data_IF_500670083440
#
_entry.id   IF_500670083440
#
_cell.length_a   1.000
_cell.length_b   1.000
_cell.length_c   1.000
_cell.angle_alpha   90.00
_cell.angle_beta   90.00
_cell.angle_gamma   90.00
#
_symmetry.space_group_name_H-M   'P 1'
#
loop_
_entity.id
_entity.type
_entity.pdbx_description
1 polymer ?
#
# COMPACT_ATOMS: atom_id res chain seq x y z
N UNK A 1 20.07 27.97 45.96
CA UNK A 1 19.89 26.64 45.83
C UNK A 1 18.23 26.78 45.26
N UNK A 2 17.86 27.18 44.55
CA UNK A 2 17.73 26.69 43.44
C UNK A 2 17.51 25.40 42.96
N UNK A 3 16.45 24.93 42.40
CA UNK A 3 15.22 25.67 41.35
C UNK A 3 14.15 25.52 41.39
N UNK A 4 13.13 26.36 41.69
CA UNK A 4 11.81 25.96 40.65
C UNK A 4 11.85 25.30 39.45
N UNK A 5 11.54 24.40 38.56
CA UNK A 5 11.25 24.35 37.46
C UNK A 5 9.67 24.88 37.23
N UNK A 6 10.00 26.38 36.27
CA UNK A 6 8.74 27.08 36.05
C UNK A 6 8.47 25.67 34.30
N UNK A 7 7.61 24.87 34.78
CA UNK A 7 6.79 24.90 33.32
C UNK A 7 6.52 25.31 32.52
N UNK A 8 7.12 25.39 31.30
CA UNK A 8 6.93 26.13 30.47
C UNK A 8 5.63 25.48 29.77
N UNK A 9 4.30 26.57 29.82
CA UNK A 9 3.32 26.27 29.37
C UNK A 9 3.53 26.31 27.91
N UNK A 10 2.92 25.23 26.78
CA UNK A 10 3.17 25.80 25.39
C UNK A 10 1.86 25.90 25.09
N UNK A 11 1.00 26.68 25.11
CA UNK A 11 -0.54 26.99 25.07
C UNK A 11 -0.24 27.77 23.20
N UNK A 12 -0.05 26.96 22.53
CA UNK A 12 -0.09 27.18 21.31
C UNK A 12 -0.74 28.51 21.07
N UNK A 13 -0.20 29.58 20.14
CA UNK A 13 -0.24 30.95 19.99
C UNK A 13 -0.36 30.92 18.45
N UNK A 14 -2.07 30.63 18.19
CA UNK A 14 -2.22 30.74 16.64
C UNK A 14 -1.44 31.97 15.83
N UNK A 15 -0.46 32.15 14.90
CA UNK A 15 -0.10 32.82 14.14
C UNK A 15 -1.11 33.71 14.01
N UNK A 16 -1.75 35.21 13.96
CA UNK A 16 -2.60 35.45 13.03
C UNK A 16 -1.99 35.19 12.15
N UNK A 17 -3.59 34.93 11.07
CA UNK A 17 -3.32 34.53 9.77
C UNK A 17 -3.87 36.28 8.74
N UNK A 18 -4.66 36.60 10.10
CA UNK A 18 -5.21 37.89 9.28
C UNK A 18 -4.53 39.25 10.27
N UNK A 19 -4.36 40.15 9.25
CA UNK A 19 -3.51 41.44 10.45
C UNK A 19 -4.62 42.53 10.23
N UNK A 20 -5.40 43.02 10.79
CA UNK A 20 -6.12 44.29 10.85
C UNK A 20 -5.19 45.10 9.93
N UNK A 21 -5.97 45.56 9.15
CA UNK A 21 -5.93 47.12 8.21
C UNK A 21 -5.30 48.01 8.69
N UNK A 22 -5.26 48.48 9.99
CA UNK A 22 -4.64 49.80 10.69
C UNK A 22 -3.30 49.12 11.05
N UNK A 23 -2.68 48.11 11.66
CA UNK A 23 -1.77 47.51 12.01
C UNK A 23 -0.96 46.93 10.59
N UNK A 24 -1.89 46.57 9.72
CA UNK A 24 -0.68 46.44 8.24
C UNK A 24 -0.40 47.93 7.76
N UNK A 25 -1.17 49.10 8.23
CA UNK A 25 -0.58 50.78 7.77
C UNK A 25 0.70 51.31 8.89
N UNK A 26 0.39 50.83 9.55
CA UNK A 26 0.98 51.53 10.90
C UNK A 26 2.95 50.70 9.94
N UNK A 27 2.67 49.75 9.50
CA UNK A 27 4.35 48.75 9.58
C UNK A 27 4.57 48.45 8.10
N UNK A 28 3.68 48.87 7.18
CA UNK A 28 4.23 48.75 5.83
C UNK A 28 3.78 49.98 5.58
N UNK A 29 4.94 50.53 4.43
CA UNK A 29 4.49 51.35 3.64
C UNK A 29 3.99 51.37 2.39
N UNK A 30 2.60 51.46 2.03
CA UNK A 30 2.10 50.35 0.53
C UNK A 30 2.44 51.40 -0.55
N UNK A 31 3.27 52.69 -0.56
CA UNK A 31 3.88 52.74 -1.53
C UNK A 31 5.69 52.62 -1.76
N UNK A 32 5.86 51.59 -0.81
CA UNK A 32 7.13 50.43 -1.70
C UNK A 32 7.25 49.40 -1.57
N UNK A 33 6.08 49.32 -1.65
CA UNK A 33 5.53 47.51 -1.51
C UNK A 33 4.94 47.37 -3.54
N UNK A 34 5.87 47.02 -3.89
CA UNK A 34 5.90 46.37 -5.49
C UNK A 34 5.00 44.76 -5.60
N UNK A 35 4.14 44.83 -5.58
CA UNK A 35 3.10 43.53 -5.87
C UNK A 35 4.01 42.97 -7.07
N UNK A 36 4.12 41.74 -7.02
CA UNK A 36 4.67 40.93 -8.41
C UNK A 36 3.18 40.97 -9.23
N UNK A 37 4.17 41.22 -10.74
CA UNK A 37 3.04 41.48 -11.46
C UNK A 37 2.74 40.26 -12.11
N UNK A 38 1.52 39.43 -11.54
CA UNK A 38 1.06 38.52 -11.81
C UNK A 38 -0.31 38.86 -12.99
N UNK A 39 0.50 38.60 -14.41
CA UNK A 39 -0.53 38.21 -15.67
C UNK A 39 -1.28 37.22 -15.50
N UNK A 40 -2.17 37.80 -14.41
CA UNK A 40 -3.67 36.60 -13.97
C UNK A 40 -4.40 36.59 -13.70
N UNK A 41 -5.80 37.51 -14.24
CA UNK A 41 -7.35 37.61 -13.28
C UNK A 41 -6.87 38.23 -12.03
N UNK A 42 -7.48 39.54 -12.17
CA UNK A 42 -8.44 39.94 -10.92
C UNK A 42 -9.41 39.57 -10.57
N UNK A 43 -9.22 39.61 -9.09
CA UNK A 43 -10.53 38.54 -8.43
C UNK A 43 -11.95 39.11 -8.91
N UNK A 44 -12.73 38.28 -9.82
CA UNK A 44 -14.17 38.78 -10.09
C UNK A 44 -14.88 37.66 -9.21
N UNK A 45 -15.65 37.88 -8.50
CA UNK A 45 -16.52 37.32 -7.34
C UNK A 45 -17.51 36.44 -8.41
N UNK A 46 -17.19 35.26 -8.51
CA UNK A 46 -18.23 34.34 -9.04
C UNK A 46 -19.05 33.57 -8.17
N UNK A 47 -19.64 33.30 -7.83
CA UNK A 47 -20.84 32.58 -7.02
C UNK A 47 -20.35 30.77 -7.05
N UNK A 48 -19.48 30.65 -5.72
CA UNK A 48 -19.82 29.00 -5.16
C UNK A 48 -19.61 27.92 -5.57
N UNK A 49 -18.27 27.90 -6.98
CA UNK A 49 -18.31 26.85 -7.35
C UNK A 49 -16.57 27.04 -8.36
N UNK A 50 -15.56 26.72 -7.51
CA UNK A 50 -14.42 26.56 -8.67
C UNK A 50 -13.17 27.46 -7.83
N UNK A 51 -12.94 27.62 -7.03
CA UNK A 51 -11.89 28.00 -6.14
C UNK A 51 -10.91 27.25 -5.34
N UNK A 52 -10.38 26.27 -5.52
CA UNK A 52 -8.99 25.47 -4.75
C UNK A 52 -7.51 25.72 -5.12
N UNK A 53 -7.90 26.08 -6.72
CA UNK A 53 -6.48 26.13 -7.81
C UNK A 53 -5.57 27.20 -7.05
N UNK A 54 -6.04 28.19 -7.22
CA UNK A 54 -5.21 29.65 -6.62
C UNK A 54 -4.91 29.76 -5.15
N UNK A 55 -5.37 28.95 -4.02
CA UNK A 55 -4.38 29.69 -3.16
C UNK A 55 -2.98 29.08 -2.68
N UNK A 56 -2.43 30.48 -2.18
CA UNK A 56 -1.06 29.53 -1.90
C UNK A 56 -1.19 28.98 -1.10
N UNK A 57 0.20 27.95 -0.97
CA UNK A 57 0.37 26.63 -0.14
C UNK A 57 0.97 27.33 0.91
N UNK A 58 0.48 27.01 2.44
CA UNK A 58 1.13 27.20 3.47
C UNK A 58 2.32 27.06 3.81
N UNK A 59 3.32 27.65 4.21
CA UNK A 59 4.48 26.84 4.98
C UNK A 59 4.29 25.72 5.30
N UNK A 60 3.91 25.05 6.21
CA UNK A 60 3.60 23.77 6.98
C UNK A 60 2.94 22.69 5.03
N UNK A 61 2.57 23.21 4.11
CA UNK A 61 2.39 22.02 3.36
C UNK A 61 3.96 22.36 2.32
N UNK A 62 4.32 23.21 2.12
CA UNK A 62 5.71 23.71 1.74
C UNK A 62 7.08 22.62 1.90
N UNK A 63 6.81 22.61 3.19
CA UNK A 63 7.76 21.92 4.13
C UNK A 63 7.35 20.13 3.63
N UNK A 64 6.43 19.89 4.17
CA UNK A 64 5.55 18.48 3.36
C UNK A 64 6.10 17.97 2.39
N UNK A 65 5.59 19.46 0.85
CA UNK A 65 6.08 18.51 -0.37
C UNK A 65 7.54 18.45 -0.59
N UNK A 66 8.38 19.28 0.29
CA UNK A 66 9.57 19.06 0.24
C UNK A 66 9.97 17.89 0.99
N UNK A 67 9.78 16.97 1.93
CA UNK A 67 9.97 15.89 2.61
C UNK A 67 9.92 15.25 1.72
N UNK A 68 8.36 14.73 0.69
CA UNK A 68 7.98 13.99 -0.03
C UNK A 68 8.75 14.25 -1.19
N UNK A 69 9.22 14.96 -1.91
CA UNK A 69 10.30 15.10 -3.44
C UNK A 69 11.74 14.75 -2.91
N UNK A 70 11.61 14.56 -1.53
CA UNK A 70 13.01 14.54 -1.06
C UNK A 70 13.62 13.22 -0.40
N UNK A 71 11.79 12.14 -0.25
CA UNK A 71 12.22 10.78 0.24
C UNK A 71 13.16 10.13 -0.05
N UNK A 72 13.72 10.04 -1.16
CA UNK A 72 14.64 8.95 -1.05
C UNK A 72 16.16 9.47 -0.39
N UNK A 73 16.30 10.52 -0.34
CA UNK A 73 17.49 10.97 0.28
C UNK A 73 17.63 10.81 2.29
N UNK A 74 15.91 11.44 2.54
CA UNK A 74 15.79 11.53 3.68
C UNK A 74 14.27 11.21 4.29
N UNK A 75 13.96 9.65 4.42
CA UNK A 75 12.66 9.42 4.57
C UNK A 75 12.57 9.33 5.92
N UNK A 76 11.91 10.48 6.49
CA UNK A 76 11.60 11.35 7.75
C UNK A 76 10.83 10.64 8.68
N UNK A 77 9.82 9.74 7.69
CA UNK A 77 8.34 9.03 8.46
C UNK A 77 8.32 9.50 9.83
N UNK A 78 9.01 8.36 10.74
CA UNK A 78 8.43 8.50 11.82
C UNK A 78 8.79 9.15 13.04
N UNK A 79 10.03 10.23 12.45
CA UNK A 79 10.44 11.66 12.88
C UNK A 79 9.04 12.70 12.95
N UNK A 80 8.33 12.47 11.82
CA UNK A 80 7.01 13.41 11.96
C UNK A 80 6.09 13.37 12.83
N UNK A 81 5.97 14.32 13.83
CA UNK A 81 5.52 13.96 15.24
C UNK A 81 3.30 13.56 15.05
N UNK A 82 3.05 14.96 13.95
CA UNK A 82 1.48 14.70 13.88
C UNK A 82 1.23 13.33 12.86
N UNK A 83 0.45 12.92 12.65
CA UNK A 83 -0.40 11.53 12.06
C UNK A 83 -1.05 12.44 10.68
N UNK A 84 -1.30 13.82 10.76
CA UNK A 84 -2.32 14.34 9.17
C UNK A 84 -0.66 14.43 8.63
N UNK A 85 0.58 14.88 9.54
CA UNK A 85 1.33 15.15 8.30
C UNK A 85 2.36 14.59 7.83
N UNK A 86 1.91 13.18 8.57
CA UNK A 86 2.47 11.58 7.88
C UNK A 86 1.45 11.05 6.90
N UNK A 87 0.03 11.41 7.38
CA UNK A 87 -0.88 10.98 6.09
C UNK A 87 -0.40 12.10 4.93
N UNK A 88 -0.61 13.11 5.08
CA UNK A 88 -0.31 13.71 3.88
C UNK A 88 0.94 13.41 3.13
N UNK A 89 2.51 13.42 3.93
CA UNK A 89 3.24 12.86 3.15
C UNK A 89 2.78 11.44 2.38
N UNK A 90 2.36 10.86 2.92
CA UNK A 90 2.03 9.32 2.40
C UNK A 90 1.00 9.50 1.12
N UNK A 91 0.15 10.31 1.41
CA UNK A 91 -0.85 10.58 0.20
C UNK A 91 0.15 11.34 -1.23
N UNK A 92 0.95 11.82 -0.99
CA UNK A 92 1.61 12.19 -1.96
C UNK A 92 2.98 12.23 -1.97
N UNK A 93 3.46 10.91 -1.93
CA UNK A 93 4.56 10.42 -2.09
C UNK A 93 4.88 9.76 -3.48
N UNK A 94 5.86 10.00 -3.91
CA UNK A 94 5.92 8.98 -5.54
C UNK A 94 6.00 7.74 -5.64
N UNK A 95 4.88 7.03 -6.62
CA UNK A 95 4.84 5.70 -6.62
C UNK A 95 5.71 4.92 -7.18
N UNK A 96 7.05 5.74 -7.98
CA UNK A 96 8.16 5.16 -8.31
C UNK A 96 9.58 5.35 -7.18
N UNK A 97 9.20 5.55 -6.41
CA UNK A 97 10.44 5.46 -5.13
C UNK A 97 10.88 4.18 -4.84
N UNK A 98 11.91 3.69 -4.47
CA UNK A 98 12.74 2.55 -4.50
C UNK A 98 11.35 1.98 -3.66
N UNK A 99 11.26 0.36 -4.05
CA UNK A 99 10.96 -0.82 -2.86
C UNK A 99 11.70 -0.89 -1.53
N UNK A 100 12.60 -0.74 -1.26
CA UNK A 100 13.61 -1.23 -0.68
C UNK A 100 13.53 0.08 0.98
N UNK A 101 13.39 1.05 0.13
CA UNK A 101 13.17 2.45 0.86
C UNK A 101 11.71 2.43 1.69
N UNK A 102 10.87 1.80 0.78
CA UNK A 102 9.23 2.21 1.12
C UNK A 102 9.29 1.04 2.23
N UNK A 103 9.08 -0.34 1.67
CA UNK A 103 9.24 -1.16 2.61
C UNK A 103 9.79 -1.16 4.04
N UNK A 104 10.67 0.17 4.37
CA UNK A 104 11.65 0.03 5.41
C UNK A 104 11.24 0.79 5.87
N UNK A 105 10.34 2.50 5.36
CA UNK A 105 9.71 3.53 6.58
C UNK A 105 8.52 3.80 6.23
N UNK A 106 7.44 2.68 5.85
CA UNK A 106 5.98 2.56 5.46
C UNK A 106 5.56 1.32 5.83
N UNK A 107 4.97 1.44 7.02
CA UNK A 107 3.94 0.27 7.49
C UNK A 107 2.21 0.55 7.41
N UNK A 108 1.96 1.82 6.50
CA UNK A 108 0.72 2.44 6.48
C UNK A 108 0.02 1.76 5.57
N UNK A 109 -0.94 1.01 5.94
CA UNK A 109 -1.59 -0.25 5.16
C UNK A 109 -2.37 0.59 3.85
N UNK A 110 -2.86 2.37 3.87
CA UNK A 110 -3.50 2.47 3.34
C UNK A 110 -2.54 2.86 2.10
N UNK A 111 -1.50 3.58 2.89
CA UNK A 111 -0.40 3.70 1.62
C UNK A 111 -0.26 2.30 0.28
N UNK A 112 0.09 1.31 0.80
CA UNK A 112 0.25 0.32 0.25
C UNK A 112 -0.91 -0.49 -0.87
N UNK A 113 -2.13 -0.22 -0.28
CA UNK A 113 -3.29 -0.03 -1.11
C UNK A 113 -2.91 1.14 -2.63
N UNK A 114 -2.89 1.64 -2.14
CA UNK A 114 -3.32 3.58 -3.08
C UNK A 114 -1.91 2.91 -3.88
N UNK A 115 -0.70 2.20 -3.51
CA UNK A 115 0.26 1.91 -4.92
C UNK A 115 -0.21 1.01 -5.05
N UNK A 116 -0.83 -0.25 -4.51
CA UNK A 116 -1.34 -1.40 -5.08
C UNK A 116 -2.21 -0.80 -6.60
N UNK A 117 -3.06 -0.10 -6.22
CA UNK A 117 -4.37 -0.35 -7.21
C UNK A 117 -3.43 1.09 -8.31
N UNK A 118 -2.64 2.08 -8.26
CA UNK A 118 -1.95 2.45 -9.22
C UNK A 118 -1.51 1.63 -9.98
N UNK A 119 -0.27 0.48 -9.73
CA UNK A 119 0.13 0.05 -10.15
C UNK A 119 -0.41 -1.16 -10.98
N UNK A 120 -1.42 -1.95 -10.20
CA UNK A 120 -1.95 -3.03 -10.97
C UNK A 120 -3.79 -2.72 -10.57
N UNK A 121 -4.14 -2.01 -12.20
CA UNK A 121 -5.43 -1.50 -12.25
C UNK A 121 -6.59 -2.06 -11.37
N UNK A 122 -7.41 -1.61 -11.46
CA UNK A 122 -9.22 -2.22 -10.81
C UNK A 122 -9.47 -3.07 -11.09
N UNK A 123 -9.16 -4.23 -12.13
CA UNK A 123 -9.68 -5.52 -12.57
C UNK A 123 -9.02 -6.60 -11.23
N UNK A 124 -7.29 -6.04 -10.90
CA UNK A 124 -7.23 -7.34 -9.86
C UNK A 124 -7.45 -6.68 -8.13
N UNK A 125 -7.75 -5.81 -8.41
CA UNK A 125 -8.12 -5.02 -6.75
C UNK A 125 -9.62 -6.03 -7.10
N UNK A 126 -10.71 -5.40 -7.63
CA UNK A 126 -11.82 -6.50 -7.77
C UNK A 126 -11.61 -7.72 -7.49
N UNK A 127 -10.90 -8.33 -7.91
CA UNK A 127 -10.63 -9.81 -7.85
C UNK A 127 -10.16 -9.95 -6.28
N UNK A 128 -9.24 -9.42 -5.90
CA UNK A 128 -8.54 -9.42 -4.55
C UNK A 128 -9.94 -9.43 -3.46
N UNK A 129 -10.09 -7.79 -3.91
CA UNK A 129 -11.77 -7.03 -3.01
C UNK A 129 -13.34 -8.16 -2.97
N UNK A 130 -13.25 -8.86 -3.78
CA UNK A 130 -13.83 -9.48 -4.09
C UNK A 130 -14.36 -11.46 -3.80
N UNK A 131 -13.04 -11.54 -3.59
CA UNK A 131 -12.94 -13.14 -2.90
C UNK A 131 -12.12 -12.98 -2.06
N UNK A 132 -11.75 -11.72 -1.02
CA UNK A 132 -11.90 -11.36 0.29
C UNK A 132 -12.97 -10.83 1.24
N UNK A 133 -13.79 -10.09 0.64
CA UNK A 133 -14.86 -8.79 1.03
C UNK A 133 -15.58 -9.43 1.58
N UNK A 134 -15.88 -9.88 2.87
CA UNK A 134 -17.31 -9.41 3.61
C UNK A 134 -17.67 -7.98 3.40
N UNK A 135 -18.96 -8.14 3.39
CA UNK A 135 -19.92 -6.95 2.91
C UNK A 135 -19.86 -5.68 4.09
N UNK A 136 -20.16 -4.63 3.42
CA UNK A 136 -19.68 -3.65 4.21
C UNK A 136 -20.98 -3.95 5.30
N UNK A 137 -20.94 -3.80 6.26
CA UNK A 137 -21.88 -3.88 7.03
C UNK A 137 -22.91 -3.26 7.19
N UNK A 138 -24.24 -3.35 6.19
CA UNK A 138 -25.50 -2.52 6.22
C UNK A 138 -25.71 -2.38 7.65
N UNK A 139 -25.87 -1.20 8.34
CA UNK A 139 -26.47 -1.39 9.76
C UNK A 139 -28.22 -1.46 9.03
N UNK A 140 -29.05 -2.57 9.50
CA UNK A 140 -30.14 -2.95 9.14
C UNK A 140 -30.88 -1.44 10.54
N UNK A 141 -31.15 -0.45 9.86
CA UNK A 141 -32.44 0.48 10.37
C UNK A 141 -33.90 -0.43 10.32
N UNK A 142 -33.69 -1.47 11.91
CA UNK A 142 -35.24 -1.85 11.92
C UNK A 142 -35.77 -0.54 12.00
N UNK A 143 -37.04 -0.27 11.40
CA UNK A 143 -38.06 0.36 11.70
C UNK A 143 -38.65 -0.03 12.60
N UNK A 144 -38.49 0.61 13.66
CA UNK A 144 -39.68 -0.15 14.94
C UNK A 144 -41.03 0.17 14.10
N UNK A 145 -41.98 -1.11 14.28
CA UNK A 145 -43.28 -0.93 14.34
C UNK A 145 -43.62 -1.78 15.62
N UNK A 146 -44.51 -0.96 16.15
CA UNK A 146 -45.33 -1.05 17.88
C UNK A 146 -46.30 -2.23 17.36
N UNK A 147 -46.40 -3.48 17.56
CA UNK A 147 -47.28 -4.14 18.38
C UNK A 147 -47.52 -4.75 19.38
N UNK A 148 -48.08 -4.59 20.99
CA UNK A 148 -48.33 -5.49 21.88
C UNK A 148 -48.93 -6.46 21.69
N UNK A 149 -47.99 -7.44 22.39
CA UNK A 149 -48.64 -8.57 23.57
C UNK A 149 -48.03 -9.76 23.72
N UNK A 150 -47.49 -9.64 25.41
CA UNK A 150 -47.84 -10.87 26.02
C UNK A 150 -47.17 -12.20 26.37
N UNK A 151 -46.49 -12.24 27.32
CA UNK A 151 -45.98 -13.16 28.06
C UNK A 151 -44.96 -14.30 27.58
N UNK A 152 -44.38 -14.21 28.93
CA UNK A 152 -43.42 -15.69 29.47
C UNK A 152 -42.59 -15.67 28.64
N UNK A 153 -41.22 -15.96 29.06
CA UNK A 153 -40.52 -17.14 30.71
C UNK A 153 -39.37 -16.43 30.42
N UNK A 154 -38.69 -15.84 31.72
CA UNK A 154 -37.01 -15.62 32.48
C UNK A 154 -37.27 -17.34 32.91
N UNK A 155 -35.91 -17.65 31.99
CA UNK A 155 -34.89 -18.51 32.70
C UNK A 155 -34.00 -19.13 31.59
N UNK A 156 -33.84 -18.41 30.77
CA UNK A 156 -33.00 -18.99 29.57
C UNK A 156 -31.17 -17.88 29.66
N UNK A 157 -31.47 -16.64 30.53
CA UNK A 157 -30.57 -15.91 30.34
C UNK A 157 -29.53 -16.63 31.71
N UNK A 158 -28.33 -17.77 30.78
CA UNK A 158 -27.17 -18.04 31.53
C UNK A 158 -26.06 -18.90 30.35
N UNK A 159 -26.55 -19.37 29.47
CA UNK A 159 -25.48 -20.32 28.66
C UNK A 159 -25.09 -19.95 27.41
N UNK A 160 -24.92 -18.34 26.51
CA UNK A 160 -24.64 -18.43 25.20
C UNK A 160 -23.45 -16.83 25.48
N UNK A 161 -22.45 -16.98 26.15
CA UNK A 161 -21.28 -15.96 26.19
C UNK A 161 -20.50 -16.61 26.44
N UNK A 162 -19.78 -17.31 25.35
CA UNK A 162 -18.71 -17.20 24.19
C UNK A 162 -18.45 -17.97 22.68
N UNK A 163 -19.45 -17.52 22.05
CA UNK A 163 -19.35 -17.36 20.44
C UNK A 163 -18.22 -16.61 19.90
N UNK A 164 -16.75 -17.56 20.21
CA UNK A 164 -15.73 -16.88 20.05
C UNK A 164 -15.62 -16.36 18.72
N UNK A 165 -16.48 -15.84 17.97
CA UNK A 165 -16.56 -14.99 16.65
C UNK A 165 -14.74 -14.40 16.44
N UNK A 166 -14.19 -15.76 16.15
CA UNK A 166 -12.83 -15.63 15.67
C UNK A 166 -12.35 -14.46 14.84
N UNK A 167 -12.29 -13.07 15.29
CA UNK A 167 -12.31 -12.04 14.44
C UNK A 167 -10.69 -12.48 13.01
N UNK A 168 -10.81 -12.57 11.73
CA UNK A 168 -10.39 -13.15 10.65
C UNK A 168 -9.37 -11.62 10.76
N UNK A 169 -8.12 -11.71 11.07
CA UNK A 169 -7.00 -10.86 10.61
C UNK A 169 -6.79 -10.64 9.21
N UNK A 170 -7.19 -9.60 9.06
CA UNK A 170 -6.97 -9.17 6.88
C UNK A 170 -5.80 -9.06 7.13
N UNK A 171 -4.93 -9.84 6.19
CA UNK A 171 -3.86 -9.54 5.67
C UNK A 171 -3.46 -7.89 5.38
N UNK A 172 -2.08 -7.31 5.55
CA UNK A 172 -1.90 -6.68 5.79
C UNK A 172 -1.28 -5.75 3.96
N UNK A 173 -1.71 -4.78 3.45
CA UNK A 173 -1.87 -4.37 2.07
C UNK A 173 -0.35 -4.45 1.80
N UNK A 174 0.98 -4.39 2.36
CA UNK A 174 2.07 -4.60 2.01
C UNK A 174 2.97 -6.43 1.92
N UNK A 175 1.82 -6.57 2.47
CA UNK A 175 2.31 -8.43 2.34
C UNK A 175 1.00 -8.67 0.69
N UNK A 176 0.30 -8.18 0.39
CA UNK A 176 -0.33 -8.67 -0.58
C UNK A 176 0.47 -7.59 -1.75
N UNK A 177 0.61 -6.86 -1.52
CA UNK A 177 1.94 -5.65 -2.48
C UNK A 177 3.12 -6.87 -2.88
N UNK A 178 3.76 -6.85 -2.00
CA UNK A 178 5.22 -7.81 -1.99
C UNK A 178 4.93 -9.18 -2.63
N UNK A 179 4.01 -9.70 -2.51
CA UNK A 179 3.56 -11.17 -3.27
C UNK A 179 3.05 -10.85 -4.46
N UNK A 180 2.22 -9.75 -4.86
CA UNK A 180 2.12 -9.52 -6.36
C UNK A 180 3.40 -9.09 -6.59
N UNK A 181 3.99 -8.38 -5.79
CA UNK A 181 5.25 -7.96 -6.84
C UNK A 181 6.30 -9.29 -7.25
N UNK A 182 6.24 -10.04 -6.48
CA UNK A 182 6.83 -11.07 -6.74
C UNK A 182 6.76 -11.90 -7.73
N UNK A 183 5.36 -11.98 -8.02
CA UNK A 183 4.75 -12.89 -8.96
C UNK A 183 5.46 -12.12 -10.12
N UNK A 184 4.80 -10.79 -10.10
CA UNK A 184 4.83 -10.06 -11.62
C UNK A 184 6.43 -10.21 -11.89
N UNK A 185 7.54 -10.43 -10.76
CA UNK A 185 9.10 -10.68 -11.17
C UNK A 185 9.30 -11.85 -12.09
N UNK A 186 8.40 -12.90 -11.13
CA UNK A 186 8.74 -14.32 -11.41
C UNK A 186 7.96 -14.92 -13.11
N UNK A 187 7.15 -13.77 -13.33
CA UNK A 187 6.30 -14.26 -14.65
C UNK A 187 6.46 -13.83 -15.90
N UNK A 188 7.74 -12.21 -15.51
CA UNK A 188 8.21 -11.74 -16.18
C UNK A 188 9.33 -11.49 -16.65
N UNK A 189 10.09 -12.69 -15.45
CA UNK A 189 11.70 -13.03 -15.91
C UNK A 189 11.96 -13.91 -17.10
N UNK A 190 12.82 -13.58 -17.57
CA UNK A 190 12.81 -14.98 -19.19
C UNK A 190 14.46 -15.91 -18.31
N UNK A 191 14.46 -17.00 -19.20
CA UNK A 191 15.18 -17.80 -18.97
C UNK A 191 16.54 -17.22 -19.08
N UNK A 192 16.82 -16.42 -20.05
CA UNK A 192 18.23 -15.80 -20.82
C UNK A 192 18.65 -14.79 -19.76
N UNK A 193 17.23 -13.81 -19.28
CA UNK A 193 17.77 -12.59 -18.59
C UNK A 193 17.80 -13.21 -16.87
N UNK A 194 17.68 -14.41 -16.73
CA UNK A 194 18.01 -14.64 -15.30
C UNK A 194 19.39 -14.64 -14.41
N UNK A 195 19.26 -13.84 -13.84
CA UNK A 195 20.83 -13.61 -12.67
C UNK A 195 20.16 -13.86 -11.35
N UNK A 196 20.56 -14.82 -11.05
CA UNK A 196 20.80 -14.88 -9.56
C UNK A 196 20.68 -14.06 -8.75
N UNK A 197 21.68 -12.96 -8.85
CA UNK A 197 22.07 -11.91 -8.01
C UNK A 197 20.79 -10.69 -7.87
N UNK A 198 20.36 -10.60 -9.18
CA UNK A 198 18.78 -10.09 -9.25
C UNK A 198 17.47 -10.38 -8.00
N UNK A 199 17.21 -11.68 -8.18
CA UNK A 199 16.18 -12.85 -7.53
C UNK A 199 16.58 -12.69 -6.11
N UNK A 200 18.13 -12.47 -5.97
CA UNK A 200 18.25 -11.92 -4.50
C UNK A 200 18.08 -10.77 -3.65
N UNK A 201 18.36 -9.75 -4.76
CA UNK A 201 17.87 -8.53 -4.15
C UNK A 201 16.86 -8.41 -4.35
N UNK A 202 15.97 -9.02 -5.05
CA UNK A 202 14.25 -8.81 -5.44
C UNK A 202 13.67 -9.50 -3.76
N UNK A 203 14.31 -10.37 -3.52
CA UNK A 203 13.80 -11.63 -2.51
C UNK A 203 14.15 -10.75 -0.87
N UNK A 204 15.52 -10.01 -0.73
CA UNK A 204 15.95 -9.29 0.52
C UNK A 204 15.10 -7.91 0.63
N UNK A 205 13.89 -8.25 -0.08
CA UNK A 205 13.19 -6.77 0.18
C UNK A 205 11.75 -7.39 0.63
N UNK A 206 11.55 -8.15 -0.60
CA UNK A 206 10.08 -9.42 -0.39
C UNK A 206 9.62 -10.01 0.95
N UNK A 207 10.85 -11.28 0.95
CA UNK A 207 10.49 -12.39 1.37
C UNK A 207 9.88 -12.73 2.62
N UNK A 208 10.06 -12.21 3.26
CA UNK A 208 9.68 -11.40 4.97
C UNK A 208 8.34 -11.51 5.38
N UNK A 209 7.58 -10.98 3.98
CA UNK A 209 6.15 -10.67 3.75
C UNK A 209 5.47 -11.39 2.81
N UNK A 210 6.14 -12.62 1.99
CA UNK A 210 5.39 -13.40 1.44
C UNK A 210 4.55 -15.01 2.12
N UNK A 211 3.19 -14.91 2.25
CA UNK A 211 3.09 -15.84 3.09
C UNK A 211 2.45 -16.92 1.43
N UNK A 212 1.61 -16.01 0.66
CA UNK A 212 1.30 -17.21 -0.57
C UNK A 212 1.96 -16.94 -1.66
N UNK A 213 2.28 -17.53 -2.56
CA UNK A 213 2.71 -16.97 -4.13
C UNK A 213 1.76 -17.94 -5.21
N UNK A 214 1.24 -16.56 -6.01
CA UNK A 214 0.91 -17.24 -7.07
C UNK A 214 1.00 -17.31 -8.49
N UNK A 215 2.10 -18.33 -8.69
CA UNK A 215 2.69 -18.09 -10.20
C UNK A 215 1.63 -18.76 -11.84
N UNK A 216 0.99 -17.62 -11.78
CA UNK A 216 -0.31 -18.12 -12.91
C UNK A 216 0.33 -18.64 -14.44
N UNK A 217 1.49 -17.14 -15.37
CA UNK A 217 2.46 -17.61 -15.78
C UNK A 217 3.84 -17.93 -16.09
N UNK A 218 4.20 -19.20 -15.29
CA UNK A 218 5.80 -19.36 -15.81
C UNK A 218 6.04 -19.38 -17.02
N UNK A 219 7.44 -18.56 -18.11
CA UNK A 219 7.65 -18.38 -18.83
C UNK A 219 8.40 -19.43 -19.00
N UNK A 220 8.30 -20.13 -20.27
CA UNK A 220 9.56 -21.44 -20.41
C UNK A 220 10.49 -21.22 -21.41
N UNK A 221 11.70 -21.42 -21.38
CA UNK A 221 13.09 -21.17 -22.90
C UNK A 221 12.45 -21.58 -23.92
N UNK A 222 13.17 -20.70 -25.08
CA UNK A 222 12.61 -20.79 -26.44
C UNK A 222 14.35 -21.09 -26.82
N UNK A 223 14.76 -22.09 -26.41
CA UNK A 223 16.01 -22.65 -26.76
C UNK A 223 15.52 -24.60 -27.14
N UNK A 224 14.55 -24.90 -26.82
CA UNK A 224 13.51 -25.94 -27.48
C UNK A 224 13.57 -27.45 -25.93
N UNK A 225 14.50 -26.72 -25.15
CA UNK A 225 14.08 -27.48 -23.55
C UNK A 225 13.15 -27.46 -22.62
N UNK A 226 12.15 -26.59 -23.18
CA UNK A 226 10.92 -26.38 -22.12
C UNK A 226 11.06 -26.46 -21.20
N UNK A 227 12.74 -26.18 -20.58
CA UNK A 227 12.74 -25.43 -18.79
C UNK A 227 12.84 -24.05 -18.71
N UNK A 228 12.07 -24.01 -17.58
CA UNK A 228 11.55 -22.72 -16.77
C UNK A 228 13.03 -22.29 -16.10
N UNK A 229 12.28 -20.54 -15.61
CA UNK A 229 13.53 -20.69 -14.50
C UNK A 229 13.82 -21.53 -13.43
N UNK A 230 15.06 -21.06 -12.55
CA UNK A 230 14.80 -22.38 -11.34
C UNK A 230 14.18 -21.82 -10.32
N UNK A 231 13.23 -22.27 -10.07
CA UNK A 231 12.29 -21.90 -9.11
C UNK A 231 12.85 -22.54 -7.45
N UNK A 232 14.04 -23.45 -7.86
CA UNK A 232 14.35 -23.84 -6.40
C UNK A 232 14.84 -22.73 -5.54
N UNK A 233 15.66 -22.50 -6.31
CA UNK A 233 16.60 -20.81 -5.14
C UNK A 233 15.68 -19.84 -4.73
N UNK A 234 14.36 -19.58 -5.56
CA UNK A 234 13.42 -18.77 -4.81
C UNK A 234 12.60 -19.23 -3.73
N UNK A 235 11.91 -20.96 -4.05
CA UNK A 235 11.13 -21.36 -3.15
C UNK A 235 11.91 -21.73 -2.35
N UNK A 236 13.22 -21.75 -1.60
CA UNK A 236 14.24 -22.01 -0.48
C UNK A 236 14.36 -20.69 -0.15
N UNK A 237 14.30 -19.52 -0.55
CA UNK A 237 14.27 -18.21 0.72
C UNK A 237 13.14 -18.06 0.94
N UNK A 238 12.15 -18.25 0.76
CA UNK A 238 10.44 -17.91 1.26
C UNK A 238 10.47 -18.74 2.61
N UNK A 239 10.73 -17.60 3.63
CA UNK A 239 10.75 -18.73 5.09
C UNK A 239 9.14 -18.66 5.63
N UNK A 240 8.60 -18.23 5.14
CA UNK A 240 6.88 -17.91 5.40
C UNK A 240 5.81 -18.34 4.58
N UNK A 241 6.25 -19.23 3.44
CA UNK A 241 5.60 -19.36 2.56
C UNK A 241 4.49 -20.40 2.77
N UNK A 242 3.32 -20.16 3.17
CA UNK A 242 2.27 -21.09 3.23
C UNK A 242 2.02 -21.84 2.01
N UNK A 243 1.54 -21.15 1.50
CA UNK A 243 0.36 -21.57 -0.03
C UNK A 243 1.09 -21.05 -0.96
N UNK A 244 1.21 -22.16 -1.85
CA UNK A 244 2.12 -22.03 -3.62
C UNK A 244 0.74 -22.43 -4.56
N UNK A 245 0.93 -21.48 -5.67
CA UNK A 245 0.04 -21.98 -6.71
C UNK A 245 0.75 -22.07 -7.87
N UNK A 246 0.99 -22.82 -8.27
CA UNK A 246 1.74 -22.38 -9.71
C UNK A 246 1.30 -23.62 -10.63
N UNK A 247 1.23 -22.52 -11.87
CA UNK A 247 0.60 -22.89 -13.23
C UNK A 247 2.18 -22.95 -14.54
N UNK A 248 2.50 -23.67 -15.03
CA UNK A 248 3.15 -23.98 -16.34
C UNK A 248 2.52 -23.33 -17.45
N UNK A 249 2.08 -22.26 -17.66
CA UNK A 249 1.47 -21.03 -19.05
C UNK A 249 2.36 -20.25 -19.59
N UNK A 250 2.23 -20.31 -20.53
CA UNK A 250 3.05 -18.47 -21.33
C UNK A 250 1.99 -17.79 -21.22
N UNK A 251 2.40 -16.25 -20.98
CA UNK A 251 1.37 -15.65 -21.16
C UNK A 251 0.80 -15.21 -22.71
N UNK A 252 0.34 -15.42 -23.71
CA UNK A 252 -0.17 -15.04 -25.22
C UNK A 252 -0.24 -13.93 -25.16
N UNK A 253 0.93 -12.91 -24.98
CA UNK A 253 0.60 -11.49 -26.07
C UNK A 253 0.79 -11.79 -27.13
N UNK A 254 -0.10 -11.58 -28.12
CA UNK A 254 0.27 -11.73 -29.71
C UNK A 254 0.39 -13.67 -30.35
N UNK A 255 1.29 -13.44 -31.45
CA UNK A 255 1.50 -14.37 -32.34
C UNK A 255 1.97 -15.76 -31.85
N UNK A 256 3.08 -15.54 -30.72
CA UNK A 256 4.56 -16.16 -30.23
C UNK A 256 3.76 -17.78 -29.67
N UNK A 257 2.63 -18.58 -30.60
CA UNK A 257 2.56 -20.12 -29.68
C UNK A 257 3.90 -20.68 -30.50
N UNK A 258 3.92 -21.52 -29.58
CA UNK A 258 5.28 -22.11 -29.70
C UNK A 258 4.61 -24.03 -28.95
N UNK A 259 5.08 -25.36 -29.88
CA UNK A 259 4.76 -26.33 -29.35
C UNK A 259 5.36 -26.44 -28.10
N UNK A 260 5.01 -27.12 -26.79
CA UNK A 260 5.57 -27.15 -25.83
C UNK A 260 5.75 -25.91 -24.82
N UNK A 261 5.37 -25.54 -24.84
CA UNK A 261 5.03 -23.99 -24.20
C UNK A 261 4.16 -23.79 -22.63
N UNK A 262 3.77 -25.49 -22.24
CA UNK A 262 2.95 -25.43 -21.58
C UNK A 262 3.41 -26.87 -20.30
N UNK A 263 4.32 -27.21 -21.35
CA UNK A 263 5.20 -28.77 -20.75
C UNK A 263 5.75 -28.46 -19.33
N UNK A 264 5.94 -29.27 -18.70
CA UNK A 264 7.43 -29.55 -17.62
C UNK A 264 8.06 -30.14 -17.67
N UNK A 265 9.00 -29.65 -17.92
CA UNK A 265 9.98 -30.70 -18.09
C UNK A 265 10.82 -31.76 -16.21
N UNK A 266 11.53 -32.51 -16.76
CA UNK A 266 12.02 -33.05 -15.86
C UNK A 266 13.10 -32.40 -15.15
N UNK A 267 13.59 -31.36 -15.60
CA UNK A 267 14.37 -30.19 -14.82
C UNK A 267 13.54 -29.93 -13.69
N UNK A 268 12.71 -29.16 -14.22
CA UNK A 268 11.48 -28.19 -13.92
C UNK A 268 11.33 -28.86 -12.60
N UNK A 269 10.77 -30.59 -12.65
CA UNK A 269 9.98 -30.93 -11.49
C UNK A 269 11.04 -31.83 -10.58
N UNK A 270 12.21 -31.70 -10.84
CA UNK A 270 13.98 -31.63 -10.02
C UNK A 270 13.92 -30.44 -9.40
N UNK A 271 13.80 -29.41 -9.91
CA UNK A 271 13.95 -27.74 -8.75
C UNK A 271 13.33 -27.60 -7.89
N UNK A 272 11.21 -28.01 -8.47
CA UNK A 272 10.53 -27.71 -8.00
C UNK A 272 10.36 -28.76 -6.72
N UNK A 273 10.89 -29.78 -6.81
CA UNK A 273 10.86 -30.82 -5.58
C UNK A 273 12.05 -30.71 -4.85
N UNK A 274 12.95 -29.99 -4.96
CA UNK A 274 14.25 -29.58 -4.13
C UNK A 274 13.96 -27.90 -3.32
N UNK A 275 13.12 -27.16 -3.89
CA UNK A 275 12.44 -25.88 -3.72
C UNK A 275 11.36 -25.99 -2.42
N UNK A 276 10.70 -27.08 -2.34
CA UNK A 276 9.52 -27.46 -1.74
C UNK A 276 10.26 -28.45 -0.70
N UNK A 277 11.00 -28.81 -0.90
CA UNK A 277 11.47 -29.36 0.39
C UNK A 277 12.08 -28.66 1.58
N UNK A 278 12.44 -27.16 1.07
CA UNK A 278 12.99 -26.45 1.80
C UNK A 278 11.59 -25.34 2.37
N UNK A 279 10.62 -25.46 2.07
CA UNK A 279 9.22 -24.71 2.25
C UNK A 279 8.89 -25.41 3.70
N UNK A 280 9.57 -25.13 4.58
CA UNK A 280 8.82 -26.05 6.07
C UNK A 280 7.60 -25.18 6.65
N UNK A 281 6.87 -24.05 6.14
CA UNK A 281 5.89 -23.59 6.61
C UNK A 281 4.72 -23.91 5.99
N UNK A 282 5.33 -24.41 4.26
CA UNK A 282 4.36 -24.50 3.51
C UNK A 282 2.66 -25.63 3.49
N UNK A 283 1.71 -25.20 3.68
CA UNK A 283 0.44 -25.82 4.12
C UNK A 283 -0.23 -26.14 3.05
N UNK A 284 0.13 -25.55 1.96
CA UNK A 284 -0.80 -25.51 0.30
C UNK A 284 -0.21 -25.47 -0.77
N UNK A 285 -0.78 -26.36 -1.64
CA UNK A 285 0.03 -26.67 -3.01
C UNK A 285 -1.20 -27.22 -3.89
N UNK A 286 -1.03 -26.12 -5.47
CA UNK A 286 -1.71 -26.92 -6.05
C UNK A 286 -1.60 -26.11 -7.66
#
# INVERSE_FOLDING_TARGET
>A
MSDKIKRMDFSYVEFPSTVDLNTLKAYVDLKKCKLPKIYGLSWEDTDGLQVLANQPKSLRHLVLDSIASNWNEKPIYDEVPRQEDRNYIVNNLDVNLPLKILSSHIQDDFFWRKIYQHRWKTLYYKQYNNNNAEQPHHQHHHHHHHHHHHTTNTNEIKERKASKVRKIRRKPWINIYMERHLEEFIENVTTTDYEQENVQATLDICASYINQLEINYLQTSMDGQHDHIPLDFILSNLPELHTLRLTYCTKTIGMNFYLGCNVLSQRDTLLLARGLSRCHELKSFW
#
